data_IF_350360291774
#
_entry.id   IF_350360291774
#
_cell.length_a   1.000
_cell.length_b   1.000
_cell.length_c   1.000
_cell.angle_alpha   90.00
_cell.angle_beta   90.00
_cell.angle_gamma   90.00
#
_symmetry.space_group_name_H-M   'P 1'
#
loop_
_entity.id
_entity.type
_entity.pdbx_description
1 polymer ?
#
# COMPACT_ATOMS: atom_id res chain seq x y z
N UNK A 1 -10.05 47.96 34.29
CA UNK A 1 -10.07 46.51 33.84
C UNK A 1 -10.80 46.28 32.40
N UNK A 2 -10.03 45.18 32.00
CA UNK A 2 -9.95 45.17 31.01
C UNK A 2 -10.66 42.90 31.41
N UNK A 3 -10.94 42.42 30.80
CA UNK A 3 -11.26 41.12 31.65
C UNK A 3 -10.73 40.38 29.92
N UNK A 4 -9.84 39.63 29.71
CA UNK A 4 -9.62 38.97 28.73
C UNK A 4 -10.11 37.37 28.73
N UNK A 5 -10.97 37.40 28.27
CA UNK A 5 -11.85 36.00 27.86
C UNK A 5 -11.12 35.26 27.01
N UNK A 6 -10.03 34.18 28.13
CA UNK A 6 -9.27 33.44 27.33
C UNK A 6 -10.38 32.32 26.58
N UNK A 7 -11.05 31.89 25.35
CA UNK A 7 -11.73 30.64 24.59
C UNK A 7 -10.69 29.56 24.49
N UNK A 8 -11.07 28.51 25.87
CA UNK A 8 -10.51 27.39 25.56
C UNK A 8 -11.11 26.88 23.96
N UNK A 9 -10.23 26.56 23.13
CA UNK A 9 -10.02 26.48 21.69
C UNK A 9 -10.65 24.95 21.79
N UNK A 10 -12.32 24.62 22.28
CA UNK A 10 -12.61 22.90 22.32
C UNK A 10 -12.15 22.04 21.19
N UNK A 11 -10.70 21.32 21.62
CA UNK A 11 -10.21 20.37 21.12
C UNK A 11 -11.54 19.66 19.42
N UNK A 12 -11.05 20.10 18.47
CA UNK A 12 -11.35 19.64 17.48
C UNK A 12 -11.89 17.68 17.44
N UNK A 13 -12.49 17.32 17.84
CA UNK A 13 -12.60 15.56 17.37
C UNK A 13 -12.51 15.38 16.42
N UNK A 14 -11.34 14.64 15.65
CA UNK A 14 -11.04 14.49 14.34
C UNK A 14 -12.35 13.81 13.39
N UNK A 15 -12.52 14.44 12.93
CA UNK A 15 -13.75 14.59 11.84
C UNK A 15 -13.57 12.52 11.24
N UNK A 16 -14.69 11.51 11.49
CA UNK A 16 -14.67 10.19 11.06
C UNK A 16 -13.80 10.38 9.57
N UNK A 17 -12.96 9.75 9.36
CA UNK A 17 -12.64 9.43 8.40
C UNK A 17 -13.91 9.35 6.85
N UNK A 18 -13.79 10.13 5.74
CA UNK A 18 -14.51 9.74 5.05
C UNK A 18 -14.32 8.37 3.86
N UNK A 19 -15.05 7.84 3.49
CA UNK A 19 -14.49 6.57 3.01
C UNK A 19 -14.30 7.12 1.34
N UNK A 20 -13.75 5.93 0.57
CA UNK A 20 -13.07 6.49 -0.73
C UNK A 20 -13.80 6.02 -1.76
N UNK A 21 -14.11 7.14 -3.05
CA UNK A 21 -14.76 6.52 -4.25
C UNK A 21 -13.74 6.45 -5.12
N UNK A 22 -13.84 5.83 -6.33
CA UNK A 22 -13.44 6.46 -7.86
C UNK A 22 -14.10 7.58 -8.29
N UNK A 23 -13.51 8.53 -8.54
CA UNK A 23 -13.67 9.86 -9.54
C UNK A 23 -14.65 9.67 -10.83
N UNK A 24 -15.75 10.50 -10.74
CA UNK A 24 -16.39 10.40 -12.13
C UNK A 24 -15.91 10.43 -13.45
N UNK A 25 -14.20 10.73 -13.85
CA UNK A 25 -13.47 10.47 -14.75
C UNK A 25 -12.97 9.32 -15.15
N UNK A 26 -12.87 8.29 -13.68
CA UNK A 26 -12.35 7.13 -13.92
C UNK A 26 -11.05 6.86 -14.03
N UNK A 27 -10.39 8.28 -13.31
CA UNK A 27 -8.77 8.62 -13.34
C UNK A 27 -7.85 8.81 -11.86
N UNK A 28 -8.97 8.99 -11.09
CA UNK A 28 -8.61 9.42 -9.71
C UNK A 28 -9.25 8.77 -8.97
N UNK A 29 -9.00 8.84 -6.92
CA UNK A 29 -9.71 8.89 -6.03
C UNK A 29 -9.96 9.82 -5.29
N UNK A 30 -11.41 10.10 -4.77
CA UNK A 30 -11.58 10.69 -4.23
C UNK A 30 -12.30 10.52 -2.64
N UNK A 31 -12.53 11.33 -1.61
CA UNK A 31 -13.26 10.79 -0.77
C UNK A 31 -15.17 10.67 -0.95
N UNK A 32 -15.82 10.12 -0.24
CA UNK A 32 -16.67 10.17 -0.54
C UNK A 32 -18.09 11.17 -0.67
N UNK A 33 -17.26 12.37 -0.24
CA UNK A 33 -17.74 13.48 -0.23
C UNK A 33 -17.19 14.62 -1.07
N UNK A 34 -16.67 14.21 -2.26
CA UNK A 34 -15.95 14.35 -3.54
C UNK A 34 -14.78 15.07 -3.50
N UNK A 35 -14.18 15.42 -2.58
CA UNK A 35 -12.83 15.94 -2.32
C UNK A 35 -11.96 15.59 -2.96
N UNK A 36 -10.72 15.93 -3.70
CA UNK A 36 -9.68 15.15 -3.96
C UNK A 36 -8.73 14.10 -2.86
N UNK A 37 -8.75 12.56 -3.12
CA UNK A 37 -7.29 11.98 -2.36
C UNK A 37 -6.72 11.12 -3.28
N UNK A 38 -5.63 12.46 -3.21
CA UNK A 38 -4.02 12.02 -3.29
C UNK A 38 -3.72 10.87 -2.66
N UNK A 39 -3.59 9.71 -3.12
CA UNK A 39 -2.91 8.36 -2.00
C UNK A 39 -1.55 8.72 -2.03
N UNK A 40 -0.90 8.65 -0.70
CA UNK A 40 0.26 9.11 -0.59
C UNK A 40 0.58 8.21 1.05
N UNK A 41 1.17 6.95 0.22
CA UNK A 41 1.45 5.68 1.16
C UNK A 41 2.79 5.35 1.48
N UNK A 42 2.47 4.62 2.57
CA UNK A 42 3.97 4.17 3.48
C UNK A 42 4.05 2.97 2.91
N UNK A 43 5.02 2.07 3.37
CA UNK A 43 5.13 0.33 2.85
C UNK A 43 5.45 -0.03 4.39
N UNK A 44 4.11 -0.52 5.12
CA UNK A 44 4.83 -0.72 6.73
C UNK A 44 4.26 -2.54 6.49
N UNK A 45 4.92 -2.90 5.40
CA UNK A 45 4.78 -4.44 5.75
C UNK A 45 3.93 -5.43 7.19
N UNK A 46 5.35 -5.27 7.55
CA UNK A 46 5.33 -6.42 8.87
C UNK A 46 4.60 -5.20 10.05
N UNK A 47 3.75 -4.12 10.08
CA UNK A 47 3.40 -3.58 11.33
C UNK A 47 2.47 -4.65 12.15
N UNK A 48 1.57 -5.09 12.01
CA UNK A 48 0.92 -6.44 13.21
C UNK A 48 1.88 -7.22 13.93
N UNK A 49 2.73 -7.61 12.85
CA UNK A 49 4.07 -8.99 13.05
C UNK A 49 4.72 -8.28 14.46
N UNK A 50 4.94 -7.09 13.71
CA UNK A 50 6.69 -6.30 14.32
C UNK A 50 6.26 -5.26 15.40
N UNK A 51 5.36 -4.58 15.58
CA UNK A 51 5.19 -3.49 16.47
C UNK A 51 4.23 -3.74 17.31
N UNK A 52 4.56 -3.23 18.11
CA UNK A 52 3.59 -3.60 19.54
C UNK A 52 2.71 -2.10 19.69
N UNK A 53 1.66 -1.85 20.92
CA UNK A 53 0.48 -0.75 20.58
C UNK A 53 0.71 0.56 20.55
N UNK A 54 2.50 0.50 21.75
CA UNK A 54 2.82 2.25 21.83
C UNK A 54 4.13 2.54 20.37
N UNK A 55 4.88 1.19 20.08
CA UNK A 55 5.02 1.38 18.57
C UNK A 55 4.11 1.78 17.44
N UNK A 56 3.38 0.71 17.25
CA UNK A 56 2.41 0.90 16.50
C UNK A 56 1.43 2.59 16.13
N UNK A 57 1.25 2.85 17.55
CA UNK A 57 0.51 4.38 17.42
C UNK A 57 1.47 5.22 17.18
N UNK A 58 3.03 5.16 17.47
CA UNK A 58 4.20 6.27 17.25
C UNK A 58 4.17 6.66 15.97
N UNK A 59 4.57 5.15 15.39
CA UNK A 59 4.46 5.08 13.79
C UNK A 59 3.35 5.46 13.24
N UNK A 60 2.42 5.63 13.09
CA UNK A 60 0.82 6.06 12.70
C UNK A 60 1.43 7.89 12.83
N UNK A 61 1.50 8.22 13.85
CA UNK A 61 1.69 9.49 14.25
C UNK A 61 2.67 10.05 13.80
N UNK A 62 3.67 9.77 13.18
CA UNK A 62 5.03 10.37 12.14
C UNK A 62 4.33 9.99 10.70
N UNK A 63 3.81 8.56 10.37
CA UNK A 63 2.68 9.14 9.41
C UNK A 63 2.07 10.61 9.12
N UNK A 64 1.22 10.22 9.87
CA UNK A 64 0.04 12.04 9.90
C UNK A 64 0.52 13.11 9.88
N UNK A 65 1.91 13.31 10.85
CA UNK A 65 2.79 14.34 10.74
C UNK A 65 3.88 14.71 9.23
N UNK A 66 4.41 13.42 9.05
CA UNK A 66 4.63 13.67 7.27
C UNK A 66 3.85 13.59 6.03
N UNK A 67 2.57 14.04 6.85
CA UNK A 67 1.58 13.94 5.74
C UNK A 67 1.35 12.81 4.71
N UNK A 68 1.33 11.59 4.93
CA UNK A 68 1.02 10.39 4.70
C UNK A 68 -0.52 10.13 4.83
N UNK A 69 -1.07 9.90 4.26
CA UNK A 69 -3.05 9.52 4.35
C UNK A 69 -3.11 8.04 4.14
N UNK A 70 -1.98 6.83 3.66
CA UNK A 70 -2.32 5.13 3.69
C UNK A 70 -1.14 4.62 4.66
N UNK A 71 -1.19 3.71 4.81
CA UNK A 71 -0.14 2.66 5.17
C UNK A 71 -0.68 0.96 4.31
N UNK A 72 -0.01 0.44 3.51
CA UNK A 72 -0.16 -1.11 3.40
C UNK A 72 0.52 -1.34 4.07
N UNK A 73 0.03 -2.45 4.48
CA UNK A 73 0.21 -3.79 5.53
C UNK A 73 0.00 -5.43 4.71
N UNK A 74 0.81 -6.34 5.40
CA UNK A 74 0.18 -7.30 5.33
C UNK A 74 -0.54 -8.15 6.48
N UNK A 75 -1.61 -8.30 6.22
CA UNK A 75 -2.67 -8.93 6.87
C UNK A 75 -2.01 -10.29 7.60
N UNK A 76 -2.02 -11.21 6.36
CA UNK A 76 -1.29 -12.05 6.76
C UNK A 76 -0.12 -12.76 5.77
N UNK A 77 1.24 -12.60 6.48
CA UNK A 77 2.37 -12.88 5.59
C UNK A 77 2.90 -14.23 5.25
N UNK A 78 2.55 -14.46 6.51
CA UNK A 78 2.82 -16.48 6.52
C UNK A 78 1.74 -17.26 7.02
N UNK A 79 1.33 -18.34 7.05
CA UNK A 79 0.83 -19.36 7.23
C UNK A 79 1.34 -20.63 8.36
N UNK A 80 0.88 -20.30 9.71
CA UNK A 80 0.37 -19.25 10.30
C UNK A 80 1.13 -17.62 10.46
N UNK A 81 0.68 -16.61 10.19
CA UNK A 81 1.17 -15.10 10.98
C UNK A 81 1.05 -14.97 12.22
N UNK A 82 1.42 -14.60 13.01
CA UNK A 82 1.84 -13.88 14.33
C UNK A 82 1.86 -12.55 14.58
N UNK A 83 1.08 -12.01 15.63
CA UNK A 83 0.95 -10.82 16.31
C UNK A 83 2.82 -10.43 16.81
N UNK A 84 2.94 -8.74 17.11
CA UNK A 84 3.79 -8.96 17.65
C UNK A 84 4.11 -9.19 19.26
N UNK A 85 2.82 -9.84 19.64
CA UNK A 85 2.66 -10.41 21.01
C UNK A 85 2.12 -11.74 20.88
N UNK A 86 2.61 -12.57 20.11
CA UNK A 86 3.13 -14.22 19.60
C UNK A 86 2.00 -14.34 19.64
N UNK A 87 0.42 -14.03 19.07
CA UNK A 87 -0.60 -14.32 18.95
C UNK A 87 -0.72 -14.74 17.36
N UNK A 88 -1.49 -16.16 17.10
CA UNK A 88 -1.69 -16.75 15.92
C UNK A 88 -2.53 -16.12 15.05
N UNK A 89 -2.59 -16.05 13.66
CA UNK A 89 -3.73 -15.49 13.18
C UNK A 89 -5.04 -16.23 13.12
N UNK A 90 -4.39 -17.44 12.38
CA UNK A 90 -5.45 -18.98 12.34
C UNK A 90 -4.91 -20.14 13.33
N UNK A 91 -5.37 -19.93 14.08
CA UNK A 91 -5.00 -20.89 15.32
C UNK A 91 -6.03 -22.38 14.61
N UNK A 92 -6.81 -22.70 14.35
CA UNK A 92 -7.79 -23.66 13.83
C UNK A 92 -7.65 -23.65 11.85
N UNK A 93 -6.64 -22.77 11.45
CA UNK A 93 -6.43 -22.90 9.91
C UNK A 93 -7.15 -22.05 9.75
N UNK A 94 -8.25 -21.79 8.56
CA UNK A 94 -9.27 -21.52 7.88
C UNK A 94 -10.88 -21.15 8.62
N UNK A 95 -10.63 -22.41 9.40
CA UNK A 95 -11.96 -21.73 11.11
C UNK A 95 -11.65 -21.15 11.60
N UNK A 96 -12.13 -19.46 11.55
CA UNK A 96 -12.21 -18.06 11.98
C UNK A 96 -13.14 -18.08 13.46
N UNK A 97 -13.64 -19.14 13.65
CA UNK A 97 -14.55 -19.18 15.09
C UNK A 97 -14.07 -19.02 16.01
N UNK A 98 -12.75 -19.74 16.12
CA UNK A 98 -11.33 -19.57 17.47
C UNK A 98 -10.45 -18.21 16.76
N UNK A 99 -11.09 -17.83 15.93
CA UNK A 99 -10.29 -16.15 15.99
C UNK A 99 -9.80 -15.69 16.72
N UNK A 100 -10.62 -15.07 17.78
CA UNK A 100 -10.87 -14.16 18.89
C UNK A 100 -11.65 -14.87 20.22
N UNK A 101 -10.25 -15.78 20.54
CA UNK A 101 -10.66 -16.76 21.94
C UNK A 101 -10.99 -15.88 23.27
N UNK A 102 -12.08 -15.69 24.46
CA UNK A 102 -12.35 -14.72 25.39
C UNK A 102 -10.78 -15.00 26.15
N UNK A 103 -10.97 -14.01 26.40
CA UNK A 103 -10.00 -12.72 27.57
C UNK A 103 -8.76 -13.09 27.15
N UNK A 104 -8.51 -13.46 25.60
CA UNK A 104 -6.86 -12.94 25.21
C UNK A 104 -7.18 -11.85 24.28
N UNK A 105 -5.64 -11.21 24.16
CA UNK A 105 -5.21 -9.99 23.32
C UNK A 105 -5.11 -10.94 21.96
N UNK A 106 -6.29 -11.10 21.20
CA UNK A 106 -5.83 -11.72 19.77
C UNK A 106 -5.28 -10.78 18.75
N UNK A 107 -4.61 -12.09 17.71
CA UNK A 107 -4.06 -11.37 16.57
C UNK A 107 -4.78 -10.23 15.63
N UNK A 108 -6.13 -10.85 15.88
CA UNK A 108 -6.69 -9.81 15.08
C UNK A 108 -7.81 -8.51 15.99
N UNK A 109 -7.68 -8.66 17.13
CA UNK A 109 -7.67 -7.56 18.30
C UNK A 109 -6.83 -6.84 18.22
N UNK A 110 -5.27 -6.88 17.64
CA UNK A 110 -4.27 -6.31 17.37
C UNK A 110 -4.56 -5.21 15.70
N UNK A 111 -4.94 -6.22 14.78
CA UNK A 111 -5.19 -5.62 13.81
C UNK A 111 -6.01 -4.60 14.00
N UNK A 112 -6.73 -5.05 14.46
CA UNK A 112 -8.04 -3.88 14.76
C UNK A 112 -7.62 -2.57 15.36
N UNK A 113 -6.93 -2.74 16.43
CA UNK A 113 -5.81 -1.64 17.09
C UNK A 113 -5.05 -0.61 16.09
N UNK A 114 -4.49 -1.73 15.56
CA UNK A 114 -3.73 -0.39 14.14
C UNK A 114 -5.07 0.44 13.27
N UNK A 115 -6.00 -0.33 13.12
CA UNK A 115 -7.05 -0.19 12.21
C UNK A 115 -7.79 1.67 12.73
N UNK A 116 -8.05 1.01 14.16
CA UNK A 116 -8.68 2.01 14.62
C UNK A 116 -7.35 3.14 14.97
N UNK A 117 -6.15 3.33 15.75
CA UNK A 117 -5.11 4.07 15.52
C UNK A 117 -5.23 5.12 14.15
N UNK A 118 -4.99 3.96 13.12
CA UNK A 118 -4.64 4.51 11.61
C UNK A 118 -6.02 6.03 11.76
N UNK A 119 -7.29 5.22 11.80
CA UNK A 119 -8.52 5.86 11.22
C UNK A 119 -8.59 7.62 12.31
N UNK A 120 -7.84 7.38 13.39
CA UNK A 120 -7.97 8.63 14.59
C UNK A 120 -6.74 9.43 13.83
N UNK A 121 -6.47 9.31 12.93
CA UNK A 121 -4.91 10.11 12.04
C UNK A 121 -5.41 10.13 10.61
N UNK A 122 -6.63 9.99 10.34
CA UNK A 122 -6.81 10.26 8.91
C UNK A 122 -6.44 9.29 8.25
N UNK A 123 -5.48 8.03 8.61
CA UNK A 123 -4.83 7.59 7.74
C UNK A 123 -5.87 5.77 6.85
N UNK A 124 -5.71 5.67 6.11
CA UNK A 124 -6.18 4.58 5.50
C UNK A 124 -4.92 3.15 5.70
N UNK A 125 -6.06 2.03 6.33
CA UNK A 125 -4.96 1.07 6.04
C UNK A 125 -5.19 -0.37 4.68
N UNK A 126 -4.17 0.19 3.59
CA UNK A 126 -4.34 -0.69 2.85
C UNK A 126 -3.73 -2.20 3.14
N UNK A 127 -5.04 -3.19 3.00
CA UNK A 127 -4.95 -4.59 3.58
C UNK A 127 -4.55 -5.34 2.67
N UNK A 128 -3.26 -5.62 2.78
CA UNK A 128 -2.81 -6.89 1.73
C UNK A 128 -3.55 -8.07 2.31
N UNK A 129 -4.71 -8.92 1.63
CA UNK A 129 -5.64 -9.72 2.73
C UNK A 129 -4.19 -10.60 3.19
N UNK A 130 -3.79 -11.27 1.73
CA UNK A 130 -2.63 -12.74 2.05
C UNK A 130 -1.65 -12.41 1.20
N UNK A 131 -0.38 -12.78 1.62
CA UNK A 131 0.55 -12.63 0.74
C UNK A 131 0.82 -13.49 -0.22
N UNK A 132 0.51 -13.00 -1.22
CA UNK A 132 0.76 -14.00 -2.96
C UNK A 132 1.59 -15.31 -2.71
N UNK A 133 2.98 -15.31 -2.09
CA UNK A 133 4.00 -16.22 -1.83
C UNK A 133 2.68 -17.42 -1.38
N UNK A 134 2.01 -17.36 -0.42
CA UNK A 134 1.10 -18.90 0.27
C UNK A 134 0.29 -19.23 -0.24
N UNK A 135 -0.20 -18.08 -1.47
CA UNK A 135 -1.71 -18.74 -2.53
C UNK A 135 -0.53 -19.78 -3.67
N UNK A 136 0.85 -19.10 -4.03
CA UNK A 136 1.45 -19.61 -4.95
C UNK A 136 1.89 -21.02 -4.57
N UNK A 137 1.91 -21.26 -3.08
CA UNK A 137 2.56 -22.31 -2.75
C UNK A 137 1.11 -23.68 -2.08
N UNK A 138 -0.02 -23.11 -2.54
CA UNK A 138 -0.90 -23.87 -2.59
C UNK A 138 -1.51 -23.88 -0.94
N UNK A 139 -1.36 -23.19 -0.21
CA UNK A 139 -1.56 -23.21 1.51
C UNK A 139 -2.66 -22.24 2.00
N UNK A 140 -3.58 -22.09 0.49
CA UNK A 140 -5.08 -21.44 0.64
C UNK A 140 -5.57 -22.06 -0.83
N UNK A 141 -6.88 -22.62 -0.83
CA UNK A 141 -7.59 -22.58 -1.98
C UNK A 141 -8.96 -22.04 -1.95
N UNK A 142 -9.70 -21.80 -3.44
CA UNK A 142 -11.04 -20.88 -3.23
C UNK A 142 -12.27 -20.95 -2.34
N UNK A 143 -12.09 -22.36 -1.73
CA UNK A 143 -13.26 -22.18 -0.67
C UNK A 143 -12.55 -21.82 0.75
N UNK A 144 -11.11 -21.86 1.02
CA UNK A 144 -10.76 -21.33 2.29
C UNK A 144 -10.91 -20.31 2.08
N UNK A 145 -10.44 -19.48 0.72
CA UNK A 145 -9.99 -18.00 0.36
C UNK A 145 -11.79 -16.98 0.67
N UNK A 146 -13.18 -17.96 0.45
CA UNK A 146 -14.45 -17.88 0.50
C UNK A 146 -14.33 -17.59 1.89
N UNK A 147 -14.15 -18.31 3.01
CA UNK A 147 -13.94 -18.50 4.55
C UNK A 147 -13.66 -17.23 5.03
N UNK A 148 -12.44 -16.92 4.27
CA UNK A 148 -11.16 -16.18 5.22
C UNK A 148 -12.36 -14.85 4.62
N UNK A 149 -12.76 -14.75 3.43
CA UNK A 149 -13.56 -13.15 2.68
C UNK A 149 -14.40 -13.04 3.25
N UNK A 150 -15.14 -14.03 3.88
CA UNK A 150 -16.16 -13.56 4.94
C UNK A 150 -15.99 -13.02 6.01
N UNK A 151 -15.27 -13.83 6.34
CA UNK A 151 -14.58 -13.52 7.79
C UNK A 151 -14.06 -12.11 8.04
N UNK A 152 -13.08 -12.20 6.46
CA UNK A 152 -12.60 -10.05 6.79
C UNK A 152 -13.30 -9.30 6.55
N UNK A 153 -14.48 -9.30 5.64
CA UNK A 153 -15.94 -8.18 5.55
C UNK A 153 -16.44 -8.45 6.55
N UNK A 154 -16.95 -9.47 7.08
CA UNK A 154 -17.81 -9.24 8.17
C UNK A 154 -17.24 -8.05 9.68
N UNK A 155 -15.51 -8.26 9.37
CA UNK A 155 -14.89 -7.57 10.54
C UNK A 155 -14.67 -6.27 10.20
N UNK A 156 -14.24 -5.94 9.01
CA UNK A 156 -14.00 -4.74 8.47
C UNK A 156 -14.97 -3.44 7.84
N UNK A 157 -16.08 -4.24 7.47
CA UNK A 157 -17.12 -3.40 6.76
C UNK A 157 -17.80 -1.97 6.93
N UNK A 158 -17.50 -2.21 8.44
CA UNK A 158 -17.85 -1.27 8.93
C UNK A 158 -16.65 0.15 9.51
N UNK A 159 -15.68 -0.40 9.11
CA UNK A 159 -14.39 0.44 9.84
C UNK A 159 -14.11 1.57 8.16
N UNK A 160 -14.26 3.02 8.63
CA UNK A 160 -14.12 4.15 7.73
C UNK A 160 -12.64 3.95 6.69
N UNK A 161 -11.82 3.14 6.96
CA UNK A 161 -10.76 3.65 6.39
C UNK A 161 -9.85 2.37 6.09
N UNK A 162 -10.63 1.44 4.97
CA UNK A 162 -10.37 0.47 4.32
C UNK A 162 -9.97 0.12 3.09
N UNK A 163 -9.09 -0.47 2.39
CA UNK A 163 -9.02 -0.59 1.41
C UNK A 163 -8.40 -1.98 0.85
N UNK A 164 -8.96 -2.81 0.19
CA UNK A 164 -8.70 -4.26 -0.02
C UNK A 164 -7.50 -4.36 -1.17
N UNK A 165 -6.20 -5.21 -0.46
CA UNK A 165 -5.72 -4.99 -1.80
C UNK A 165 -4.99 -7.05 -1.35
N UNK A 166 -5.65 -7.22 -2.93
CA UNK A 166 -5.28 -8.69 -3.30
C UNK A 166 -3.97 -8.98 -3.82
N UNK A 167 -3.21 -9.94 -3.89
CA UNK A 167 -2.27 -10.75 -4.54
C UNK A 167 -1.34 -10.64 -3.37
N UNK A 168 0.44 -9.26 -3.35
CA UNK A 168 1.38 -9.53 -2.88
C UNK A 168 2.11 -10.18 -3.31
N UNK A 169 3.23 -9.18 -4.40
CA UNK A 169 4.10 -10.04 -5.28
C UNK A 169 4.04 -11.33 -5.92
N UNK A 170 2.86 -10.90 -6.58
CA UNK A 170 2.35 -12.04 -7.05
C UNK A 170 2.04 -11.97 -8.77
N UNK A 171 2.14 -12.59 -9.79
CA UNK A 171 1.81 -12.85 -11.23
C UNK A 171 -0.28 -13.26 -10.76
N UNK A 172 -0.86 -12.34 -11.66
CA UNK A 172 -2.53 -12.80 -11.53
C UNK A 172 -3.25 -13.70 -12.08
N UNK A 173 -2.15 -14.42 -12.67
CA UNK A 173 -2.70 -15.90 -13.49
C UNK A 173 -2.26 -16.52 -12.92
N UNK A 174 -1.75 -16.95 -11.46
CA UNK A 174 -1.31 -17.49 -10.58
C UNK A 174 -2.28 -18.06 -9.55
N UNK A 175 -3.39 -18.61 -10.12
CA UNK A 175 -4.23 -19.27 -8.77
C UNK A 175 -5.44 -18.26 -8.70
N UNK A 176 -5.68 -17.99 -10.05
CA UNK A 176 -6.89 -16.92 -10.86
C UNK A 176 -7.89 -16.75 -9.50
N UNK A 177 -8.29 -18.90 -9.81
CA UNK A 177 -9.70 -18.84 -8.99
C UNK A 177 -9.60 -18.52 -7.72
N UNK A 178 -8.81 -18.63 -7.02
CA UNK A 178 -8.49 -18.24 -5.15
C UNK A 178 -8.60 -16.62 -5.20
N UNK A 179 -7.87 -15.99 -5.79
CA UNK A 179 -8.12 -14.02 -6.13
C UNK A 179 -9.67 -14.04 -6.15
N UNK A 180 -10.29 -14.24 -7.58
CA UNK A 180 -11.37 -14.13 -7.71
C UNK A 180 -12.46 -14.58 -6.79
N UNK A 181 -12.02 -15.88 -6.26
CA UNK A 181 -13.10 -15.84 -5.20
C UNK A 181 -13.23 -15.33 -3.55
N UNK A 182 -11.83 -14.67 -3.34
CA UNK A 182 -11.82 -14.11 -2.01
C UNK A 182 -12.16 -12.66 -2.18
N UNK A 183 -11.73 -12.09 -3.53
CA UNK A 183 -12.24 -10.54 -4.23
C UNK A 183 -13.95 -10.48 -4.10
N UNK A 184 -14.20 -11.24 -4.51
CA UNK A 184 -15.92 -11.39 -4.91
C UNK A 184 -16.52 -11.23 -3.59
N UNK A 185 -15.71 -12.88 -2.98
CA UNK A 185 -16.62 -12.50 -1.32
C UNK A 185 -16.88 -11.85 -0.68
N UNK A 186 -15.12 -10.78 -0.69
CA UNK A 186 -15.42 -9.60 0.38
C UNK A 186 -16.33 -8.32 -0.51
N UNK A 187 -16.27 -8.16 -2.11
CA UNK A 187 -17.04 -7.38 -2.29
C UNK A 187 -18.61 -7.42 -2.03
N UNK A 188 -19.12 -9.27 -2.27
CA UNK A 188 -20.38 -9.10 -1.83
C UNK A 188 -20.99 -8.91 -0.88
N UNK A 189 -20.58 -8.49 0.19
CA UNK A 189 -20.18 -8.32 1.80
C UNK A 189 -20.47 -6.87 2.25
N UNK A 190 -19.16 -6.19 1.15
CA UNK A 190 -18.72 -5.00 1.66
C UNK A 190 -18.77 -4.02 0.64
N UNK A 191 -19.90 -3.32 0.51
CA UNK A 191 -19.65 -2.60 -1.29
C UNK A 191 -19.03 -1.34 -0.93
N UNK A 192 -18.33 -0.91 0.80
CA UNK A 192 -18.35 0.46 1.01
C UNK A 192 -16.63 1.12 0.69
N UNK A 193 -15.84 -0.38 0.56
CA UNK A 193 -14.37 -0.05 0.56
C UNK A 193 -14.03 -0.57 -1.16
N UNK A 194 -13.03 0.25 -1.56
CA UNK A 194 -12.24 -0.09 -2.70
C UNK A 194 -11.55 -0.92 -2.71
N UNK A 195 -11.49 -2.18 -3.30
CA UNK A 195 -10.18 -2.97 -3.92
C UNK A 195 -9.24 -3.03 -5.31
N UNK A 196 -8.25 -3.54 -4.92
CA UNK A 196 -7.15 -3.22 -5.63
C UNK A 196 -6.81 -4.62 -5.76
N UNK A 197 -5.64 -5.16 -6.91
CA UNK A 197 -4.39 -6.44 -6.64
C UNK A 197 -3.17 -5.94 -6.86
N UNK A 198 -2.19 -5.64 -5.64
CA UNK A 198 -1.08 -6.04 -6.04
C UNK A 198 -0.14 -7.11 -6.21
N UNK A 199 0.24 -6.81 -7.97
CA UNK A 199 1.38 -7.67 -8.97
C UNK A 199 2.72 -7.48 -8.02
N UNK A 200 3.38 -8.90 -9.32
CA UNK A 200 4.90 -8.54 -8.36
C UNK A 200 5.45 -7.84 -9.40
N UNK A 201 6.67 -7.76 -9.03
CA UNK A 201 7.49 -6.39 -9.82
C UNK A 201 7.93 -6.59 -11.37
N UNK A 202 7.40 -5.41 -11.89
CA UNK A 202 7.24 -5.19 -13.33
C UNK A 202 5.95 -5.83 -13.66
N UNK A 203 5.00 -5.94 -13.18
CA UNK A 203 3.57 -6.56 -13.31
C UNK A 203 2.52 -4.97 -13.44
N UNK A 204 1.33 -5.00 -14.10
CA UNK A 204 0.17 -4.23 -13.67
C UNK A 204 -0.99 -5.12 -13.51
N UNK A 205 -2.14 -5.12 -12.51
CA UNK A 205 -2.81 -5.88 -12.12
C UNK A 205 -4.11 -5.64 -13.35
N UNK A 206 -3.63 -4.42 -14.16
CA UNK A 206 -4.69 -4.15 -15.41
C UNK A 206 -4.32 -5.56 -16.66
N UNK A 207 -3.47 -6.15 -16.36
CA UNK A 207 -3.01 -7.51 -17.30
C UNK A 207 -3.77 -8.27 -17.17
N UNK A 208 -4.77 -8.89 -16.41
CA UNK A 208 -5.36 -10.03 -15.45
C UNK A 208 -6.82 -9.61 -15.15
N UNK A 209 -7.09 -8.45 -14.87
CA UNK A 209 -8.09 -8.25 -13.78
C UNK A 209 -8.93 -6.77 -14.24
N UNK A 210 -8.53 -5.74 -15.19
CA UNK A 210 -8.77 -5.12 -15.43
C UNK A 210 -10.58 -4.68 -15.92
N UNK A 211 -11.12 -5.50 -15.86
CA UNK A 211 -12.32 -6.56 -16.51
C UNK A 211 -13.15 -6.27 -15.70
N UNK A 212 -12.32 -7.31 -14.31
CA UNK A 212 -12.94 -7.67 -12.73
C UNK A 212 -13.80 -6.31 -12.30
N UNK A 213 -15.32 -6.76 -11.95
CA UNK A 213 -15.97 -5.82 -11.10
C UNK A 213 -15.17 -5.28 -9.93
N UNK A 214 -14.46 -6.38 -9.28
CA UNK A 214 -14.01 -6.25 -7.91
C UNK A 214 -13.16 -5.09 -8.03
N UNK A 215 -12.35 -5.08 -8.94
CA UNK A 215 -11.28 -4.18 -9.42
C UNK A 215 -11.72 -2.36 -9.11
N UNK A 216 -11.53 -1.65 -8.55
CA UNK A 216 -11.36 -0.61 -8.42
C UNK A 216 -10.94 -0.16 -9.23
N UNK A 217 -9.36 -0.10 -8.84
CA UNK A 217 -8.26 0.74 -9.36
C UNK A 217 -7.22 -0.20 -9.67
N UNK A 218 -6.20 0.08 -10.69
CA UNK A 218 -5.38 -0.49 -10.95
C UNK A 218 -3.92 -0.32 -10.31
N UNK A 219 -3.25 -1.42 -9.80
CA UNK A 219 -2.13 -1.03 -9.06
C UNK A 219 -0.70 -1.76 -10.29
N UNK A 220 0.31 -0.93 -10.13
CA UNK A 220 1.63 -1.71 -10.50
C UNK A 220 2.65 -1.58 -9.25
N UNK A 221 3.85 -2.17 -9.85
CA UNK A 221 5.15 -2.26 -8.61
C UNK A 221 5.87 -2.56 -10.11
N UNK A 222 6.68 -1.19 -9.87
CA UNK A 222 7.86 -0.93 -10.34
C UNK A 222 9.04 -2.02 -10.32
N UNK A 223 9.58 -1.72 -8.87
CA UNK A 223 9.80 -2.70 -8.53
C UNK A 223 11.22 -2.08 -8.32
N UNK A 224 12.70 -2.81 -7.58
CA UNK A 224 13.36 -2.62 -7.45
C UNK A 224 14.65 -2.50 -7.91
N UNK A 225 14.68 -2.99 -9.66
CA UNK A 225 15.76 -3.00 -10.19
C UNK A 225 16.41 -1.66 -10.70
N UNK A 226 17.98 -1.71 -10.44
CA UNK A 226 19.15 -0.72 -11.02
C UNK A 226 18.70 -0.18 -11.94
N UNK A 227 19.12 1.10 -11.87
CA UNK A 227 19.28 1.40 -13.62
C UNK A 227 20.20 1.11 -14.64
N UNK A 228 19.61 0.77 -16.03
CA UNK A 228 20.12 0.17 -16.95
C UNK A 228 20.22 -1.38 -16.71
N UNK A 229 19.36 -1.93 -16.21
CA UNK A 229 18.54 -2.73 -15.85
C UNK A 229 17.69 -3.44 -16.87
N UNK A 230 18.23 -4.34 -17.99
CA UNK A 230 17.11 -4.32 -18.90
C UNK A 230 16.02 -5.42 -18.42
N UNK A 231 14.52 -5.45 -19.14
CA UNK A 231 13.83 -6.26 -18.74
C UNK A 231 14.10 -7.90 -18.75
N UNK A 232 13.92 -8.83 -17.95
CA UNK A 232 13.48 -10.16 -18.05
C UNK A 232 12.81 -10.88 -18.83
N UNK A 233 12.82 -12.06 -19.72
CA UNK A 233 11.14 -12.48 -20.36
C UNK A 233 10.07 -12.82 -19.65
N UNK A 234 10.37 -12.51 -18.58
CA UNK A 234 9.23 -12.98 -17.20
C UNK A 234 8.29 -11.57 -17.05
N UNK A 235 9.08 -10.48 -17.46
CA UNK A 235 8.24 -8.78 -17.17
C UNK A 235 7.53 -8.61 -17.69
N UNK A 236 6.39 -8.09 -17.49
CA UNK A 236 5.49 -7.05 -18.90
C UNK A 236 5.87 -6.03 -19.82
N UNK A 237 5.70 -6.62 -21.21
CA UNK A 237 6.16 -5.80 -22.37
C UNK A 237 5.85 -5.07 -22.63
N UNK A 238 7.38 -4.02 -21.50
CA UNK A 238 6.82 -2.55 -21.72
C UNK A 238 8.55 -2.33 -22.87
N UNK A 239 8.35 -2.12 -24.29
CA UNK A 239 9.30 -2.37 -25.20
C UNK A 239 10.74 -0.80 -24.32
N UNK A 240 11.58 -1.93 -24.50
CA UNK A 240 13.33 -1.43 -23.64
C UNK A 240 13.21 -1.09 -22.44
N UNK A 241 12.55 -1.39 -21.75
CA UNK A 241 11.81 -1.02 -19.83
C UNK A 241 13.28 -1.39 -19.61
N UNK A 242 13.76 0.03 -18.96
CA UNK A 242 14.83 -0.11 -17.82
C UNK A 242 14.11 0.42 -16.27
N UNK A 243 15.12 1.05 -15.30
CA UNK A 243 14.56 0.84 -14.22
C UNK A 243 14.22 2.71 -14.00
N UNK A 244 14.11 3.63 -15.12
CA UNK A 244 13.73 4.78 -15.47
C UNK A 244 12.12 4.75 -16.28
N UNK A 245 11.42 3.62 -16.56
CA UNK A 245 10.42 3.57 -17.41
C UNK A 245 9.02 3.38 -16.24
N UNK A 246 9.05 3.93 -14.91
CA UNK A 246 8.33 3.53 -14.30
C UNK A 246 6.65 4.19 -14.41
N UNK A 247 7.31 5.22 -15.39
CA UNK A 247 6.16 6.43 -15.81
C UNK A 247 5.08 5.48 -17.39
N UNK A 248 6.03 4.68 -17.45
CA UNK A 248 5.64 3.78 -18.62
C UNK A 248 4.07 3.05 -18.39
N UNK A 249 4.71 2.26 -17.00
CA UNK A 249 3.52 1.55 -16.16
C UNK A 249 2.36 2.50 -16.56
N UNK A 250 2.26 3.64 -16.60
CA UNK A 250 1.19 4.28 -16.02
C UNK A 250 0.67 4.48 -17.17
N UNK A 251 1.32 5.29 -18.05
CA UNK A 251 0.75 5.34 -19.64
C UNK A 251 0.41 4.46 -20.16
N UNK A 252 0.68 2.68 -20.26
CA UNK A 252 0.45 2.03 -20.56
C UNK A 252 -1.24 1.46 -20.44
N UNK A 253 -1.15 1.53 -18.81
CA UNK A 253 -2.03 1.00 -17.81
C UNK A 253 -3.57 2.33 -18.31
N UNK A 254 -3.18 3.56 -18.57
CA UNK A 254 -3.78 4.24 -18.57
C UNK A 254 -5.02 4.52 -19.77
N UNK A 255 -4.50 3.38 -20.68
CA UNK A 255 -5.09 2.96 -22.19
C UNK A 255 -6.16 2.37 -21.64
N UNK A 256 -6.17 1.36 -21.30
CA UNK A 256 -6.74 0.39 -20.60
C UNK A 256 -8.37 0.55 -20.60
N UNK A 257 -9.01 -0.28 -20.69
CA UNK A 257 -11.07 -0.07 -20.69
C UNK A 257 -11.46 -1.10 -19.51
N UNK A 258 -12.27 -0.86 -18.78
CA UNK A 258 -12.89 0.41 -18.47
C UNK A 258 -11.77 1.13 -17.85
N UNK A 259 -11.89 2.49 -17.66
CA UNK A 259 -11.15 3.42 -17.50
C UNK A 259 -11.46 3.22 -15.73
N UNK A 260 -9.98 2.92 -15.39
CA UNK A 260 -9.84 2.74 -13.76
C UNK A 260 -7.97 4.04 -13.59
N UNK A 261 -8.45 4.30 -12.23
CA UNK A 261 -7.55 5.02 -11.39
C UNK A 261 -6.00 3.59 -11.90
N UNK A 262 -4.98 4.46 -11.63
CA UNK A 262 -3.46 3.91 -11.73
C UNK A 262 -2.83 4.66 -10.85
N UNK A 263 -1.75 3.40 -9.89
CA UNK A 263 -0.71 3.69 -9.05
C UNK A 263 0.38 2.43 -8.73
N UNK A 264 1.48 3.05 -8.60
CA UNK A 264 2.22 2.71 -7.98
C UNK A 264 2.12 2.60 -7.03
N UNK A 265 2.29 1.05 -6.31
CA UNK A 265 2.30 0.26 -4.94
C UNK A 265 3.58 -0.24 -4.93
N UNK A 266 3.97 -0.27 -5.36
CA UNK A 266 5.52 -0.64 -4.95
C UNK A 266 6.68 -0.31 -5.77
N UNK A 267 7.28 0.88 -5.71
CA UNK A 267 8.56 1.41 -6.57
C UNK A 267 9.81 0.54 -5.83
N UNK A 268 10.96 1.31 -6.43
CA UNK A 268 12.42 1.15 -5.00
C UNK A 268 12.03 1.99 -4.21
N UNK A 269 12.48 1.83 -2.87
CA UNK A 269 12.88 1.72 -1.87
C UNK A 269 14.02 2.11 -1.06
N UNK A 270 13.83 3.31 -0.75
CA UNK A 270 15.01 3.82 -0.01
C UNK A 270 15.76 3.36 1.18
N UNK A 271 17.14 3.61 0.96
CA UNK A 271 18.13 2.66 1.67
C UNK A 271 18.10 1.20 1.48
N UNK A 272 17.08 0.55 0.28
CA UNK A 272 17.71 -1.02 -0.20
C UNK A 272 18.77 -1.00 -1.09
N UNK A 273 19.37 -1.86 -1.33
CA UNK A 273 20.54 -2.26 -2.56
C UNK A 273 19.78 -1.89 -3.55
N UNK A 274 20.38 -1.30 -4.85
CA UNK A 274 19.86 -1.48 -5.95
C UNK A 274 19.69 -2.74 -6.93
N UNK A 275 18.54 -3.03 -7.09
CA UNK A 275 18.55 -4.57 -8.00
C UNK A 275 18.35 -5.18 -6.69
N UNK A 276 17.65 -4.88 -5.93
CA UNK A 276 17.51 -6.17 -4.36
C UNK A 276 18.44 -6.68 -3.48
N UNK A 277 18.76 -7.64 -4.41
CA UNK A 277 19.90 -8.85 -4.17
C UNK A 277 21.15 -8.68 -3.96
N UNK A 278 21.80 -7.70 -4.07
CA UNK A 278 23.49 -7.56 -3.65
C UNK A 278 23.86 -6.69 -3.02
N UNK A 279 23.92 -6.83 -1.65
CA UNK A 279 24.49 -5.28 -0.87
C UNK A 279 25.29 -4.74 -1.04
N UNK A 280 26.76 -5.38 -2.11
CA UNK A 280 27.28 -4.49 -2.30
C UNK A 280 27.27 -3.46 -3.45
N UNK A 281 25.78 -3.18 -3.79
CA UNK A 281 25.36 -2.44 -5.18
C UNK A 281 24.76 -0.88 -4.13
N UNK A 282 24.81 0.38 -4.71
CA UNK A 282 24.52 0.91 -4.14
C UNK A 282 23.17 1.80 -3.80
N UNK A 283 22.54 2.10 -2.68
CA UNK A 283 21.68 1.91 -2.01
C UNK A 283 20.61 3.13 -3.00
N UNK A 284 19.17 2.74 -2.59
CA UNK A 284 18.27 4.07 -3.34
C UNK A 284 18.34 5.10 -2.33
N UNK A 285 18.68 6.23 -3.01
CA UNK A 285 18.36 7.72 -2.06
C UNK A 285 17.20 8.18 -2.20
N UNK A 286 17.04 9.41 -1.23
CA UNK A 286 15.95 10.02 -1.15
C UNK A 286 15.86 11.02 -3.34
N UNK A 287 16.90 11.41 -3.37
CA UNK A 287 16.71 11.84 -5.04
C UNK A 287 16.25 10.93 -5.91
N UNK A 288 16.55 9.14 -5.62
CA UNK A 288 16.04 8.61 -6.54
C UNK A 288 14.50 7.87 -6.20
N UNK A 289 14.14 7.80 -4.80
CA UNK A 289 12.42 7.57 -4.70
C UNK A 289 11.77 8.98 -5.27
N UNK A 290 12.57 9.63 -4.75
CA UNK A 290 11.37 11.21 -5.44
C UNK A 290 11.31 10.99 -6.62
N UNK A 291 12.25 10.72 -7.84
CA UNK A 291 12.47 10.82 -8.57
C UNK A 291 11.53 9.95 -9.59
N UNK A 292 11.23 9.03 -8.78
CA UNK A 292 10.05 7.82 -9.34
C UNK A 292 8.68 8.50 -8.83
N UNK A 293 8.23 8.81 -8.06
CA UNK A 293 7.24 9.34 -7.58
C UNK A 293 6.89 10.67 -8.32
N UNK A 294 7.40 11.46 -8.53
CA UNK A 294 7.32 12.05 -9.42
C UNK A 294 6.89 12.07 -10.76
N UNK A 295 7.83 10.89 -11.54
CA UNK A 295 7.40 10.30 -12.84
C UNK A 295 5.82 9.51 -13.18
N UNK A 296 6.23 8.92 -12.31
CA UNK A 296 4.72 8.34 -12.16
C UNK A 296 3.32 8.92 -11.72
N UNK A 297 2.97 10.12 -11.16
CA UNK A 297 2.10 10.59 -10.78
C UNK A 297 2.38 11.55 -11.99
N UNK A 298 2.99 12.45 -12.19
CA UNK A 298 3.09 13.15 -13.98
C UNK A 298 2.55 12.37 -15.02
N UNK A 299 2.93 11.12 -14.99
CA UNK A 299 2.68 10.14 -16.38
C UNK A 299 0.71 10.13 -15.92
N UNK A 300 0.58 10.11 -14.91
CA UNK A 300 -1.35 10.39 -15.02
C UNK A 300 -1.33 9.24 -13.38
N UNK A 301 -0.66 8.85 -12.34
CA UNK A 301 -1.16 8.22 -11.50
C UNK A 301 -1.65 8.99 -10.63
N UNK A 302 -2.73 8.39 -9.88
CA UNK A 302 -3.63 8.97 -8.61
C UNK A 302 -2.61 9.01 -7.49
N UNK A 303 -1.64 8.89 -7.40
CA UNK A 303 -0.84 8.53 -6.55
C UNK A 303 0.57 8.21 -6.27
N UNK A 304 1.38 8.17 -4.90
CA UNK A 304 2.50 7.07 -4.92
C UNK A 304 2.44 6.38 -3.58
N UNK A 305 3.33 5.37 -3.63
CA UNK A 305 3.77 4.67 -2.38
C UNK A 305 5.15 4.94 -2.58
N UNK A 306 5.57 5.17 -0.46
CA UNK A 306 6.99 5.16 -0.60
C UNK A 306 6.93 3.79 0.38
N UNK A 307 8.09 3.75 0.18
CA UNK A 307 8.98 2.28 0.90
C UNK A 307 10.40 2.51 1.32
N UNK A 308 10.61 2.10 2.65
CA UNK A 308 11.93 1.98 3.25
C UNK A 308 12.40 1.05 3.74
N UNK A 309 13.77 0.53 3.51
CA UNK A 309 14.56 -1.06 3.65
C UNK A 309 14.31 -1.44 5.24
N UNK A 310 14.27 -0.19 6.08
CA UNK A 310 14.02 -0.19 7.53
C UNK A 310 12.80 -0.34 7.81
N UNK A 311 11.91 0.67 7.65
CA UNK A 311 10.60 0.60 7.75
C UNK A 311 9.44 -0.19 7.42
N UNK A 312 9.86 -1.01 6.03
CA UNK A 312 8.80 -1.95 5.08
C UNK A 312 8.85 -3.51 5.79
N UNK A 313 10.02 -3.59 7.23
CA UNK A 313 10.25 -4.92 7.82
C UNK A 313 10.44 -4.72 9.41
N UNK A 314 10.19 -3.39 9.60
CA UNK A 314 10.21 -2.58 10.99
C UNK A 314 11.73 -3.07 11.71
N UNK A 315 12.73 -3.05 10.93
CA UNK A 315 14.07 -3.28 11.29
C UNK A 315 14.21 -2.80 12.86
N UNK A 316 14.70 -4.13 13.86
CA UNK A 316 15.59 -3.51 15.61
C UNK A 316 16.88 -3.89 15.40
N UNK A 317 17.18 -3.28 16.64
CA UNK A 317 18.93 -3.98 16.95
C UNK A 317 18.50 -4.99 17.21
N UNK A 318 19.55 -6.21 16.99
CA UNK A 318 19.28 -7.28 17.76
C UNK A 318 18.48 -8.34 17.19
N UNK A 319 17.52 -7.71 16.16
CA UNK A 319 16.37 -8.81 15.71
C UNK A 319 16.53 -9.34 13.90
N UNK A 320 17.10 -10.07 13.52
CA UNK A 320 17.09 -10.49 12.25
C UNK A 320 16.33 -9.96 11.49
N UNK A 321 16.71 -9.45 10.02
CA UNK A 321 15.83 -8.80 9.09
C UNK A 321 15.12 -9.47 8.65
N UNK A 322 13.60 -9.57 8.38
CA UNK A 322 12.44 -10.48 8.01
C UNK A 322 12.88 -10.64 6.34
N UNK A 323 13.56 -9.90 5.73
CA UNK A 323 13.20 -9.90 3.86
C UNK A 323 14.98 -9.60 3.28
N UNK A 324 15.94 -9.22 4.08
CA UNK A 324 17.38 -8.72 3.27
C UNK A 324 18.24 -9.36 4.15
N UNK A 325 19.22 -10.33 3.47
CA UNK A 325 20.69 -10.67 4.36
C UNK A 325 21.17 -10.01 4.68
N UNK A 326 21.60 -8.54 4.33
CA UNK A 326 22.21 -7.61 4.34
C UNK A 326 21.64 -6.75 5.83
N UNK A 327 20.22 -6.86 5.90
CA UNK A 327 19.33 -6.38 6.63
C UNK A 327 19.43 -4.91 6.38
N UNK A 328 18.51 -4.17 7.16
CA UNK A 328 18.43 -2.76 6.92
C UNK A 328 19.88 -1.51 8.03
N UNK A 329 20.34 -0.70 7.15
CA UNK A 329 21.44 -0.10 8.04
C UNK A 329 21.09 0.63 9.33
N UNK A 330 19.69 0.57 9.25
CA UNK A 330 19.38 1.80 11.01
C UNK A 330 18.14 1.09 11.59
N UNK A 331 17.59 1.44 12.55
CA UNK A 331 16.40 0.60 13.24
C UNK A 331 15.18 1.51 12.25
N UNK A 332 14.01 1.07 12.77
CA UNK A 332 12.96 1.58 11.62
C UNK A 332 12.53 2.65 12.11
N UNK A 333 12.91 3.64 13.12
CA UNK A 333 12.20 4.58 13.95
C UNK A 333 13.28 5.96 13.90
N UNK A 334 14.53 5.58 13.23
CA UNK A 334 15.36 6.05 12.69
C UNK A 334 15.11 6.56 11.18
N UNK A 335 14.58 5.67 10.54
CA UNK A 335 14.39 5.87 9.32
C UNK A 335 13.58 7.00 9.10
N UNK A 336 12.53 6.64 9.91
CA UNK A 336 11.36 8.23 9.85
C UNK A 336 12.09 9.23 9.71
N UNK A 337 13.15 9.78 10.11
CA UNK A 337 14.15 11.21 9.84
C UNK A 337 14.53 11.29 8.67
N UNK A 338 14.46 10.16 7.67
CA UNK A 338 15.29 10.17 6.42
C UNK A 338 14.53 10.84 5.54
N UNK A 339 15.44 11.69 4.60
CA UNK A 339 14.54 12.95 3.66
C UNK A 339 13.61 12.37 2.59
N UNK A 340 14.10 11.22 2.20
CA UNK A 340 13.12 10.60 1.02
C UNK A 340 11.17 10.50 1.93
N UNK A 341 11.64 9.90 3.12
CA UNK A 341 10.44 10.40 4.04
C UNK A 341 9.52 11.06 4.11
N UNK A 342 10.73 11.99 4.88
CA UNK A 342 9.55 13.49 4.95
C UNK A 342 9.39 14.44 3.73
N UNK A 343 9.68 13.83 2.30
CA UNK A 343 9.66 14.82 1.33
C UNK A 343 8.58 14.55 0.56
N UNK A 344 8.27 13.31 0.81
CA UNK A 344 7.29 12.84 -0.04
C UNK A 344 5.49 13.93 -0.06
N UNK A 345 5.51 14.52 0.66
CA UNK A 345 4.32 15.44 1.03
C UNK A 345 4.34 16.50 -0.15
N UNK A 346 5.72 17.04 -0.37
CA UNK A 346 5.49 17.87 -1.25
C UNK A 346 4.88 17.75 -2.76
N UNK A 347 5.50 16.78 -3.33
CA UNK A 347 4.65 16.50 -4.57
C UNK A 347 3.09 16.23 -4.14
N UNK A 348 2.60 15.52 -3.19
CA UNK A 348 0.99 15.44 -2.63
C UNK A 348 0.03 16.97 -2.46
N UNK A 349 1.01 17.98 -1.83
CA UNK A 349 0.51 19.11 -1.98
C UNK A 349 0.83 20.32 -2.94
N UNK A 350 1.68 19.92 -4.15
CA UNK A 350 2.07 20.19 -5.65
C UNK A 350 0.55 19.43 -6.01
N UNK A 351 -0.08 18.09 -5.97
CA UNK A 351 -0.89 17.93 -6.86
C UNK A 351 -2.11 18.46 -6.21
N UNK A 352 -2.11 18.96 -5.11
CA UNK A 352 -3.45 19.38 -4.58
C UNK A 352 -4.11 21.07 -4.35
N UNK A 353 -3.07 21.22 -5.16
CA UNK A 353 -2.99 22.82 -4.70
C UNK A 353 -3.31 23.20 -6.36
N UNK A 354 -3.27 22.68 -7.36
CA UNK A 354 -4.16 22.45 -8.85
C UNK A 354 -5.42 21.56 -8.88
N UNK A 355 -6.43 22.27 -9.61
CA UNK A 355 -7.79 21.39 -9.88
C UNK A 355 -6.95 20.28 -10.28
N UNK A 356 -7.49 19.26 -9.42
CA UNK A 356 -6.68 17.79 -9.33
C UNK A 356 -6.89 16.90 -10.39
N UNK A 357 -8.34 17.03 -10.42
CA UNK A 357 -9.02 16.17 -11.20
C UNK A 357 -9.47 16.50 -13.00
N UNK A 358 -8.75 17.95 -13.28
CA UNK A 358 -8.26 17.94 -14.97
C UNK A 358 -7.17 17.80 -14.94
N UNK A 359 -6.30 17.14 -14.30
CA UNK A 359 -4.68 16.49 -14.54
C UNK A 359 -4.96 15.52 -16.06
N UNK A 360 -4.35 15.80 -16.81
CA UNK A 360 -4.23 14.64 -18.52
C UNK A 360 -2.78 14.82 -18.43
N UNK A 361 -2.19 13.41 -18.39
CA UNK A 361 -0.81 13.25 -18.61
C UNK A 361 -0.62 14.51 -20.10
N UNK A 362 0.57 14.63 -20.69
CA UNK A 362 0.40 15.10 -21.74
C UNK A 362 1.87 14.99 -22.56
N UNK A 363 2.64 14.08 -22.78
CA UNK A 363 4.17 13.45 -22.77
C UNK A 363 4.25 14.53 -24.33
N UNK A 364 3.50 15.47 -25.14
CA UNK A 364 3.81 16.32 -26.11
C UNK A 364 4.55 17.32 -25.96
N UNK A 365 4.36 17.83 -24.19
CA UNK A 365 4.97 19.27 -23.66
C UNK A 365 6.68 18.63 -23.57
N UNK A 366 6.78 17.39 -23.66
CA UNK A 366 8.56 17.13 -23.36
C UNK A 366 9.47 17.01 -24.34
N UNK A 367 10.05 18.41 -24.73
CA UNK A 367 10.88 18.61 -25.84
C UNK A 367 12.45 18.25 -25.33
N UNK A 368 12.73 16.79 -26.18
CA UNK A 368 14.30 16.24 -25.83
C UNK A 368 13.83 15.10 -24.79
N UNK A 369 15.12 14.69 -25.05
CA UNK A 369 15.48 13.09 -23.82
C UNK A 369 15.84 13.63 -22.81
N UNK A 370 15.79 14.61 -22.31
CA UNK A 370 16.43 14.77 -20.59
C UNK A 370 17.24 14.51 -20.32
N UNK A 371 18.44 14.06 -21.11
CA UNK A 371 19.97 13.27 -20.64
C UNK A 371 20.63 15.01 -20.05
#
# INVERSE_FOLDING_TARGET
FIAALCSVAAGNKPSPVARLAVSANGRFLQYADGRPFFWLADTGWLLPERLNRDEAAYYLDRLAAAGYNVVQVQVINAIPAFNAYGQMSMPDGFNFEAADPPGVYSYWDHLDYIVDQAARRGIFVGMVCIWGGMVKAGLMDADEARAYGRFLASRYKDKPNIVWIMGGDIQGDIRTEVWDALATTIKSADSNHLMTFHPRGRYTSARWFNDRRWLDFNMFQSGHRRYGQRMGNKDYPIPDGTEEDNWMYVDSTWKHKPLKPVLDGEPSYEDIPQGLHDGREPRWQASDVRRYAYWSVFAGSCGHTYGHNAIMQFAKPGVAGAYFADGAAKPWYKALDDPGFNQMKYLKHLMLAVPYFDRVPDQGIVQGNGT
#
